data_IF_721745737120
#
_entry.id   IF_721745737120
#
_cell.length_a   1.000
_cell.length_b   1.000
_cell.length_c   1.000
_cell.angle_alpha   90.00
_cell.angle_beta   90.00
_cell.angle_gamma   90.00
#
_symmetry.space_group_name_H-M   'P 1'
#
loop_
_entity.id
_entity.type
_entity.pdbx_description
1 polymer ?
#
# COMPACT_ATOMS: atom_id res chain seq x y z
N UNK A 1 15.90 -22.56 9.66
CA UNK A 1 16.20 -21.55 9.69
C UNK A 1 15.74 -20.56 8.27
N UNK A 2 14.30 -20.56 8.18
CA UNK A 2 14.16 -19.92 6.62
C UNK A 2 12.77 -18.56 7.41
N UNK A 3 12.79 -17.89 6.64
CA UNK A 3 11.63 -16.72 6.67
C UNK A 3 11.22 -16.06 5.04
N UNK A 4 9.67 -15.82 4.94
CA UNK A 4 9.37 -15.01 3.69
C UNK A 4 9.62 -13.85 3.93
N UNK A 5 10.69 -13.56 2.91
CA UNK A 5 11.37 -12.01 2.56
C UNK A 5 10.22 -11.49 1.50
N UNK A 6 9.92 -10.21 1.62
CA UNK A 6 9.04 -9.37 0.65
C UNK A 6 10.16 -9.07 -0.33
N UNK A 7 9.86 -9.26 -1.37
CA UNK A 7 10.38 -8.89 -2.74
C UNK A 7 9.57 -7.76 -3.69
N UNK A 8 8.38 -8.06 -3.79
CA UNK A 8 6.99 -7.65 -4.87
C UNK A 8 6.25 -6.13 -4.31
N UNK A 9 6.71 -5.27 -4.24
CA UNK A 9 5.85 -4.10 -3.98
C UNK A 9 6.11 -2.76 -4.59
N UNK A 10 5.12 -1.75 -4.78
CA UNK A 10 4.90 -0.67 -5.62
C UNK A 10 4.31 0.66 -4.92
N UNK A 11 5.16 1.56 -5.33
CA UNK A 11 5.09 3.02 -4.83
C UNK A 11 5.33 4.18 -6.11
N UNK A 12 4.78 5.29 -5.99
CA UNK A 12 5.71 6.46 -6.65
C UNK A 12 6.73 7.28 -6.19
N UNK A 13 7.58 7.77 -6.30
CA UNK A 13 8.07 8.94 -5.58
C UNK A 13 8.59 10.17 -6.42
N UNK A 14 8.03 10.20 -7.65
CA UNK A 14 8.50 11.28 -8.34
C UNK A 14 8.19 12.54 -7.89
N UNK A 15 6.89 12.74 -7.15
CA UNK A 15 6.56 14.16 -6.32
C UNK A 15 7.59 14.12 -5.64
N UNK A 16 8.49 13.66 -5.08
CA UNK A 16 9.74 13.80 -4.29
C UNK A 16 10.67 14.68 -5.03
N UNK A 17 11.27 14.29 -6.34
CA UNK A 17 11.66 15.17 -7.08
C UNK A 17 11.40 16.47 -7.33
N UNK A 18 10.44 16.62 -7.13
CA UNK A 18 9.56 17.85 -7.32
C UNK A 18 9.38 19.11 -6.57
N UNK A 19 10.07 18.28 -5.00
CA UNK A 19 9.97 19.49 -3.67
C UNK A 19 11.00 20.67 -4.03
N UNK A 20 10.56 21.73 -3.14
CA UNK A 20 11.19 23.04 -3.65
C UNK A 20 13.30 22.78 -3.08
N UNK A 21 13.35 22.97 -3.89
CA UNK A 21 14.87 22.99 -3.88
C UNK A 21 15.52 23.72 -2.62
N UNK A 22 16.49 23.47 -1.72
CA UNK A 22 16.54 24.20 -0.62
C UNK A 22 17.95 25.00 -0.63
N UNK A 23 17.68 26.51 -0.34
CA UNK A 23 18.85 27.36 -0.33
C UNK A 23 20.16 26.64 0.02
N UNK A 24 19.90 26.43 1.00
CA UNK A 24 22.12 25.67 2.05
C UNK A 24 22.24 24.77 1.05
N UNK A 25 21.89 23.86 -0.23
CA UNK A 25 22.17 22.51 -0.72
C UNK A 25 23.77 23.07 -1.39
N UNK A 26 24.51 22.32 -1.38
CA UNK A 26 25.67 22.70 -2.04
C UNK A 26 25.22 22.73 -3.62
N UNK A 27 25.89 23.37 -4.13
CA UNK A 27 25.50 23.98 -5.99
C UNK A 27 25.62 22.52 -6.59
N UNK A 28 26.46 21.94 -6.51
CA UNK A 28 26.16 20.04 -7.54
C UNK A 28 24.62 19.60 -7.23
N UNK A 29 24.35 19.42 -5.60
CA UNK A 29 22.96 18.99 -5.42
C UNK A 29 22.00 19.89 -6.07
N UNK A 30 21.93 21.10 -5.87
CA UNK A 30 20.91 21.94 -6.32
C UNK A 30 21.19 21.46 -7.97
N UNK A 31 21.91 21.22 -8.79
CA UNK A 31 22.33 21.43 -9.96
C UNK A 31 21.63 20.00 -10.65
N UNK A 32 21.48 18.77 -9.66
CA UNK A 32 21.24 17.50 -9.94
C UNK A 32 19.68 17.59 -9.49
N UNK A 33 19.26 18.02 -8.31
CA UNK A 33 17.71 18.26 -8.13
C UNK A 33 16.90 19.01 -9.41
N UNK A 34 17.75 20.30 -9.72
CA UNK A 34 17.05 20.53 -11.33
C UNK A 34 16.98 19.75 -12.44
N UNK A 35 18.16 19.12 -12.83
CA UNK A 35 17.81 17.76 -13.88
C UNK A 35 16.66 17.42 -13.69
N UNK A 36 16.63 16.65 -12.57
CA UNK A 36 15.67 15.28 -12.17
C UNK A 36 14.22 15.91 -11.99
N UNK A 37 14.36 17.40 -11.30
CA UNK A 37 12.89 18.47 -11.41
C UNK A 37 12.66 18.08 -13.38
N UNK A 38 13.38 18.92 -14.03
CA UNK A 38 13.19 18.94 -15.67
C UNK A 38 12.62 17.90 -15.80
N UNK A 39 13.99 16.38 -15.64
CA UNK A 39 13.36 15.19 -16.46
C UNK A 39 11.99 14.34 -15.74
N UNK A 40 11.44 14.84 -14.59
CA UNK A 40 10.09 14.33 -14.06
C UNK A 40 8.95 14.90 -14.66
N UNK A 41 9.36 16.57 -14.89
CA UNK A 41 8.27 17.00 -15.62
C UNK A 41 7.68 16.45 -17.20
N UNK A 42 9.23 16.57 -17.45
CA UNK A 42 8.86 15.85 -19.13
C UNK A 42 8.80 15.03 -19.04
N UNK A 43 8.71 13.64 -18.08
CA UNK A 43 7.88 12.67 -18.61
C UNK A 43 6.49 12.98 -18.18
N UNK A 44 6.03 13.63 -17.08
CA UNK A 44 4.55 13.92 -16.62
C UNK A 44 4.15 14.40 -17.94
N UNK A 45 4.50 15.62 -18.40
CA UNK A 45 3.84 15.71 -19.67
C UNK A 45 3.63 14.78 -20.80
N UNK A 46 4.51 13.60 -20.90
CA UNK A 46 3.85 12.96 -21.95
C UNK A 46 3.28 11.93 -21.67
N UNK A 47 3.26 11.38 -19.94
CA UNK A 47 1.78 11.12 -19.51
C UNK A 47 0.46 11.77 -19.55
N UNK A 48 0.49 12.91 -19.46
CA UNK A 48 -0.69 13.98 -19.17
C UNK A 48 -1.06 14.69 -19.96
N UNK A 49 -0.43 14.64 -20.78
CA UNK A 49 -0.64 15.98 -22.55
C UNK A 49 -0.59 17.42 -21.88
N UNK A 50 -0.02 18.37 -22.38
CA UNK A 50 0.34 19.39 -22.25
C UNK A 50 -0.72 20.43 -22.01
N UNK A 51 -1.80 20.20 -22.47
CA UNK A 51 -3.01 20.82 -21.76
C UNK A 51 -3.60 21.11 -20.10
N UNK A 52 -3.73 22.07 -19.92
CA UNK A 52 -3.90 22.70 -18.72
C UNK A 52 -2.49 22.02 -17.97
N UNK A 53 -1.75 21.95 -18.06
CA UNK A 53 -0.15 21.07 -17.40
C UNK A 53 0.17 21.63 -16.18
N UNK A 54 -0.40 22.58 -16.42
CA UNK A 54 0.13 23.51 -14.58
C UNK A 54 -0.59 22.84 -13.78
N UNK A 55 -1.88 22.76 -13.84
CA UNK A 55 -3.00 22.18 -12.59
C UNK A 55 -2.62 21.12 -12.32
N UNK A 56 -2.53 19.72 -13.44
CA UNK A 56 -2.05 18.63 -13.49
C UNK A 56 -0.49 18.43 -13.07
N UNK A 57 0.07 19.06 -13.00
CA UNK A 57 1.49 19.33 -12.33
C UNK A 57 1.07 19.71 -10.49
N UNK A 58 0.63 20.36 -9.86
CA UNK A 58 -0.18 20.89 -8.91
C UNK A 58 -0.92 19.38 -8.41
N UNK A 59 -1.66 19.52 -8.96
CA UNK A 59 -2.26 17.73 -8.23
C UNK A 59 -1.44 16.67 -8.30
N UNK A 60 -0.71 16.57 -9.30
CA UNK A 60 0.33 15.13 -9.10
C UNK A 60 1.57 15.35 -7.52
N UNK A 61 1.69 17.25 -7.13
CA UNK A 61 2.31 17.36 -6.26
C UNK A 61 1.73 16.95 -4.65
N UNK A 62 0.21 17.49 -4.80
CA UNK A 62 -0.84 17.38 -3.85
C UNK A 62 -1.35 16.25 -3.37
N UNK A 63 -0.98 15.27 -4.31
CA UNK A 63 -1.26 14.30 -4.12
C UNK A 63 -0.22 13.25 -3.22
N UNK A 64 1.12 13.86 -3.53
CA UNK A 64 2.54 13.42 -2.91
C UNK A 64 2.32 11.99 -3.14
N UNK A 65 3.93 11.89 -2.94
CA UNK A 65 4.32 10.09 -3.38
C UNK A 65 3.18 9.00 -2.80
N UNK A 66 3.20 8.08 -3.45
CA UNK A 66 2.27 6.82 -3.60
C UNK A 66 2.95 6.27 -2.36
N UNK A 67 1.76 5.70 -1.48
CA UNK A 67 2.54 4.65 -0.25
C UNK A 67 3.06 3.55 -0.38
N UNK A 68 4.27 3.04 0.01
CA UNK A 68 5.19 1.47 -0.38
C UNK A 68 3.40 1.19 -0.22
N UNK A 69 3.67 -0.30 -0.99
CA UNK A 69 2.23 -1.02 -0.71
C UNK A 69 3.13 -2.53 -1.20
N UNK A 70 2.58 -3.56 -0.86
CA UNK A 70 2.91 -4.91 -1.27
C UNK A 70 2.27 -5.06 -2.71
N UNK A 71 2.21 -5.48 -3.89
CA UNK A 71 2.10 -5.74 -4.78
C UNK A 71 0.77 -6.62 -4.66
N UNK A 72 -0.47 -6.06 -4.58
CA UNK A 72 -1.88 -6.56 -4.90
C UNK A 72 -3.00 -5.94 -5.43
N UNK A 73 -4.24 -6.34 -4.77
CA UNK A 73 -5.34 -6.05 -5.91
C UNK A 73 -5.73 -4.74 -6.24
N UNK A 74 -5.59 -4.21 -4.67
CA UNK A 74 -5.41 -2.61 -4.70
C UNK A 74 -4.86 -1.61 -5.97
N UNK A 75 -3.50 -2.18 -6.32
CA UNK A 75 -2.67 -0.98 -6.64
C UNK A 75 -2.92 -0.67 -8.18
N UNK A 76 -3.13 -1.26 -8.68
CA UNK A 76 -3.90 -1.10 -9.92
C UNK A 76 -5.09 0.46 -10.12
N UNK A 77 -6.23 0.20 -9.36
CA UNK A 77 -7.31 0.80 -9.23
C UNK A 77 -6.73 2.26 -8.16
N UNK A 78 -5.72 2.09 -7.55
CA UNK A 78 -5.41 3.20 -6.97
C UNK A 78 -4.43 4.09 -7.82
N UNK A 79 -3.73 3.70 -8.86
CA UNK A 79 -2.86 4.19 -9.81
C UNK A 79 -3.55 4.46 -10.60
N UNK A 80 -5.03 4.17 -10.98
CA UNK A 80 -5.96 4.60 -11.85
C UNK A 80 -6.62 5.69 -10.96
N UNK A 81 -6.82 5.63 -10.39
CA UNK A 81 -7.19 6.65 -8.87
C UNK A 81 -6.72 8.14 -9.00
N UNK A 82 -5.55 7.85 -8.95
CA UNK A 82 -4.65 9.07 -8.93
C UNK A 82 -4.31 9.45 -10.13
N UNK A 83 -4.29 8.79 -11.05
CA UNK A 83 -4.33 9.20 -12.49
C UNK A 83 -5.28 10.10 -12.44
N UNK A 84 -6.36 9.75 -12.50
CA UNK A 84 -8.14 10.78 -12.51
C UNK A 84 -8.18 11.66 -12.02
N UNK A 85 -7.46 12.26 -10.80
CA UNK A 85 -7.59 12.88 -9.76
C UNK A 85 -6.09 14.05 -10.61
N UNK A 86 -4.84 13.46 -10.76
CA UNK A 86 -3.96 14.42 -11.47
C UNK A 86 -4.05 14.72 -13.06
N UNK A 87 -5.38 13.99 -13.68
CA UNK A 87 -5.58 15.16 -14.58
C UNK A 87 -7.06 15.38 -14.41
N UNK A 88 -7.55 15.91 -13.49
CA UNK A 88 -8.16 16.71 -13.14
C UNK A 88 -9.88 16.16 -13.03
N UNK A 89 -10.12 14.76 -13.29
CA UNK A 89 -11.05 14.44 -13.27
C UNK A 89 -11.44 13.65 -12.07
N UNK A 90 -12.15 14.79 -10.98
CA UNK A 90 -12.05 14.92 -9.48
C UNK A 90 -13.41 13.50 -9.15
N UNK A 91 -14.50 14.37 -9.41
CA UNK A 91 -15.58 13.42 -9.11
C UNK A 91 -15.41 11.88 -9.40
N UNK A 92 -14.85 11.56 -10.50
CA UNK A 92 -14.07 10.00 -11.05
C UNK A 92 -13.38 9.48 -10.09
N UNK A 93 -12.30 9.92 -9.63
CA UNK A 93 -11.20 9.93 -8.57
C UNK A 93 -12.00 9.86 -7.32
N UNK A 94 -12.72 10.63 -6.90
CA UNK A 94 -13.63 10.82 -5.20
C UNK A 94 -14.47 9.19 -5.54
N UNK A 95 -15.38 8.92 -6.52
CA UNK A 95 -15.80 8.00 -6.74
C UNK A 95 -15.31 6.60 -6.66
N UNK A 96 -14.29 6.16 -7.95
CA UNK A 96 -13.26 5.56 -7.87
C UNK A 96 -12.59 5.22 -6.56
N UNK A 97 -11.81 5.98 -5.66
CA UNK A 97 -11.25 5.38 -4.24
C UNK A 97 -12.25 4.61 -3.38
N UNK A 98 -13.39 5.54 -3.34
CA UNK A 98 -14.72 5.13 -2.77
C UNK A 98 -14.96 3.72 -3.02
N UNK A 99 -15.05 3.07 -4.51
CA UNK A 99 -15.29 1.73 -4.97
C UNK A 99 -14.60 1.04 -4.98
N UNK A 100 -13.03 1.57 -4.92
CA UNK A 100 -12.03 0.65 -4.52
C UNK A 100 -11.95 0.10 -2.60
N UNK A 101 -11.97 1.20 -2.22
CA UNK A 101 -12.72 1.06 -0.85
C UNK A 101 -13.63 -0.47 -0.28
N UNK A 102 -14.82 -0.48 -1.05
CA UNK A 102 -15.46 -1.56 -1.19
C UNK A 102 -14.97 -3.07 -1.35
N UNK A 103 -14.28 -2.57 -2.67
CA UNK A 103 -13.45 -3.81 -3.44
C UNK A 103 -12.32 -4.57 -2.49
N UNK A 104 -11.72 -3.75 -1.65
CA UNK A 104 -11.14 -4.36 -0.67
C UNK A 104 -11.43 -4.45 0.40
N UNK A 105 -12.06 -4.49 1.33
CA UNK A 105 -13.40 -5.05 1.60
C UNK A 105 -13.67 -6.58 1.40
N UNK A 106 -14.49 -6.05 0.71
CA UNK A 106 -15.41 -7.45 -0.07
C UNK A 106 -14.40 -8.65 -0.56
N UNK A 107 -12.82 -8.23 -0.98
CA UNK A 107 -12.04 -8.80 -1.62
C UNK A 107 -11.38 -9.88 0.08
N UNK A 108 -11.10 -8.73 0.80
CA UNK A 108 -10.79 -9.53 2.50
C UNK A 108 -12.07 -10.44 2.64
N UNK A 109 -13.44 -9.76 2.94
CA UNK A 109 -14.17 -10.87 3.39
C UNK A 109 -14.49 -12.39 2.46
N UNK A 110 -14.70 -12.36 1.70
CA UNK A 110 -14.88 -13.38 0.63
C UNK A 110 -13.70 -14.33 0.83
N UNK A 111 -12.51 -13.95 0.83
CA UNK A 111 -11.55 -14.60 1.00
C UNK A 111 -11.00 -14.60 2.22
N UNK A 112 -11.39 -14.28 3.13
CA UNK A 112 -10.81 -15.05 4.75
C UNK A 112 -12.02 -15.59 5.32
N UNK A 113 -13.09 -15.29 5.24
CA UNK A 113 -14.13 -15.60 6.44
C UNK A 113 -14.39 -16.95 6.34
N UNK A 114 -13.94 -17.79 5.46
CA UNK A 114 -14.00 -19.37 5.81
C UNK A 114 -13.26 -19.78 7.16
N UNK A 115 -12.19 -19.19 7.25
CA UNK A 115 -10.78 -19.60 8.47
C UNK A 115 -11.81 -19.19 9.73
N UNK A 116 -12.63 -18.00 9.68
CA UNK A 116 -13.62 -17.62 10.63
C UNK A 116 -15.12 -18.19 11.41
N UNK A 117 -15.32 -19.50 10.52
CA UNK A 117 -16.90 -20.39 10.77
C UNK A 117 -17.34 -20.61 12.02
N UNK A 118 -16.45 -20.58 13.32
CA UNK A 118 -16.84 -20.49 14.43
C UNK A 118 -16.81 -19.02 15.19
N UNK A 119 -16.54 -18.57 14.36
CA UNK A 119 -16.74 -16.72 14.76
C UNK A 119 -18.09 -16.19 14.68
N UNK A 120 -19.21 -15.74 15.73
CA UNK A 120 -20.66 -15.26 15.46
C UNK A 120 -20.75 -14.24 14.38
N UNK A 121 -19.95 -13.26 14.17
CA UNK A 121 -19.77 -12.60 12.65
C UNK A 121 -20.09 -13.24 11.61
N UNK A 122 -19.75 -14.52 11.63
CA UNK A 122 -19.33 -15.29 10.33
C UNK A 122 -20.69 -15.33 9.53
N UNK A 123 -21.65 -15.64 10.52
CA UNK A 123 -23.52 -15.99 9.93
C UNK A 123 -24.09 -14.62 9.33
N UNK A 124 -23.31 -13.49 9.92
CA UNK A 124 -23.40 -12.10 9.45
C UNK A 124 -22.97 -11.87 8.46
N UNK A 125 -21.98 -11.92 7.73
CA UNK A 125 -21.41 -11.68 6.63
C UNK A 125 -20.94 -13.04 5.79
N UNK A 126 -21.75 -14.30 5.83
CA UNK A 126 -21.19 -15.58 4.76
C UNK A 126 -22.07 -15.28 3.10
N UNK A 127 -23.40 -14.22 3.65
CA UNK A 127 -23.90 -14.15 2.04
C UNK A 127 -23.31 -12.81 1.74
N UNK A 128 -23.67 -12.65 0.79
CA UNK A 128 -22.80 -11.70 -0.43
C UNK A 128 -23.76 -10.38 -0.29
N UNK A 129 -25.09 -10.26 0.06
CA UNK A 129 -25.85 -8.96 0.26
C UNK A 129 -25.27 -8.39 1.62
N UNK A 130 -24.81 -9.06 2.47
CA UNK A 130 -24.43 -8.82 3.69
C UNK A 130 -23.34 -7.95 4.10
N UNK A 131 -22.37 -8.08 3.53
CA UNK A 131 -21.09 -7.28 3.40
C UNK A 131 -21.23 -5.78 2.15
N UNK A 132 -22.31 -5.48 2.06
CA UNK A 132 -22.59 -4.26 0.73
C UNK A 132 -22.43 -3.45 1.69
N UNK A 133 -22.96 -3.49 3.19
CA UNK A 133 -22.97 -2.31 4.68
C UNK A 133 -20.89 -2.98 5.13
N UNK A 134 -20.70 -1.53 4.51
CA UNK A 134 -19.10 -1.80 5.46
C UNK A 134 -18.84 -1.97 6.13
N UNK A 135 -19.59 -0.92 7.77
CA UNK A 135 -19.75 -0.99 9.03
C UNK A 135 -19.60 -2.48 9.23
N UNK A 136 -20.49 -3.58 8.68
CA UNK A 136 -20.33 -4.60 9.52
C UNK A 136 -19.17 -5.74 8.72
N UNK A 137 -18.62 -5.58 7.35
CA UNK A 137 -17.58 -5.64 7.39
C UNK A 137 -16.39 -5.67 7.96
N UNK A 138 -15.92 -4.05 8.22
CA UNK A 138 -14.93 -3.69 9.02
C UNK A 138 -15.08 -4.37 10.27
N UNK A 139 -16.09 -4.47 10.91
CA UNK A 139 -16.44 -5.20 12.18
C UNK A 139 -15.87 -6.40 12.02
N UNK A 140 -16.52 -7.23 11.44
CA UNK A 140 -16.38 -8.31 11.21
C UNK A 140 -14.85 -8.62 10.97
N UNK A 141 -13.70 -8.13 10.10
CA UNK A 141 -12.04 -8.21 10.09
C UNK A 141 -11.64 -7.42 10.83
N UNK A 142 -11.77 -6.90 11.49
CA UNK A 142 -11.39 -6.27 13.13
C UNK A 142 -11.16 -7.21 14.00
N UNK A 143 -12.60 -7.82 14.05
CA UNK A 143 -12.70 -8.85 14.94
C UNK A 143 -11.96 -10.28 15.22
N UNK A 144 -11.73 -10.31 13.67
CA UNK A 144 -11.08 -11.40 13.22
C UNK A 144 -9.57 -11.23 13.43
N UNK A 145 -9.08 -10.07 13.57
CA UNK A 145 -7.72 -9.55 13.95
C UNK A 145 -7.01 -9.70 12.57
N UNK A 146 -7.63 -9.33 11.28
CA UNK A 146 -7.30 -9.30 10.17
C UNK A 146 -6.75 -7.72 9.76
N UNK A 147 -7.70 -6.69 10.01
CA UNK A 147 -7.47 -4.88 10.51
C UNK A 147 -6.72 -4.72 11.21
N UNK A 148 -5.96 -3.74 11.25
CA UNK A 148 -5.28 -3.00 12.19
C UNK A 148 -5.82 -2.36 12.67
N UNK A 149 -6.15 -1.59 13.67
CA UNK A 149 -6.67 -0.53 14.42
C UNK A 149 -7.08 0.85 13.75
N UNK A 150 -5.63 1.01 12.88
CA UNK A 150 -5.42 2.26 12.32
C UNK A 150 -6.40 2.06 11.17
N UNK A 151 -5.89 1.08 10.10
CA UNK A 151 -6.39 0.69 9.41
C UNK A 151 -8.03 0.73 8.99
N UNK A 152 -8.74 0.00 10.62
CA UNK A 152 -9.95 0.01 10.54
C UNK A 152 -10.74 1.42 11.37
N UNK A 153 -10.39 2.33 11.33
CA UNK A 153 -10.51 3.60 11.36
C UNK A 153 -10.54 4.52 10.17
N UNK A 154 -9.58 4.43 9.54
CA UNK A 154 -9.31 5.05 8.14
C UNK A 154 -10.68 4.08 7.36
N UNK A 155 -11.05 3.10 7.14
CA UNK A 155 -11.93 2.31 6.56
C UNK A 155 -13.25 3.25 6.99
N UNK A 156 -14.07 3.33 8.51
CA UNK A 156 -14.80 4.24 8.77
C UNK A 156 -14.71 5.35 8.21
N UNK A 157 -13.80 6.20 8.11
CA UNK A 157 -13.72 7.96 7.72
C UNK A 157 -13.92 7.51 5.99
N UNK A 158 -13.25 6.61 5.35
CA UNK A 158 -13.45 6.35 3.85
C UNK A 158 -15.27 6.29 3.59
N UNK A 159 -15.93 5.14 4.32
CA UNK A 159 -17.43 5.23 4.38
C UNK A 159 -18.25 6.42 4.65
N UNK A 160 -17.95 7.18 5.31
CA UNK A 160 -18.17 8.51 5.72
C UNK A 160 -18.57 9.03 4.18
N UNK A 161 -16.66 9.33 3.50
CA UNK A 161 -16.84 10.13 2.60
C UNK A 161 -17.48 9.83 0.61
N UNK A 162 -17.65 8.16 1.09
CA UNK A 162 -18.22 7.84 0.08
C UNK A 162 -19.84 7.93 0.52
N UNK A 163 -20.38 7.95 1.29
CA UNK A 163 -21.96 8.27 1.48
C UNK A 163 -22.10 10.09 1.28
N UNK A 164 -21.21 11.00 1.71
CA UNK A 164 -21.01 11.93 1.52
C UNK A 164 -21.07 12.26 -0.14
N UNK A 165 -20.33 11.34 -1.08
CA UNK A 165 -19.92 11.76 -2.52
C UNK A 165 -21.08 11.09 -3.14
N UNK A 166 -22.07 10.14 -2.90
CA UNK A 166 -22.77 9.56 -3.28
C UNK A 166 -24.30 9.52 -2.71
N UNK A 167 -24.51 10.50 -2.55
CA UNK A 167 -25.60 10.80 -1.40
C UNK A 167 -26.14 12.02 -2.42
N UNK A 168 -27.12 12.82 -3.25
CA UNK A 168 -27.05 14.18 -3.71
C UNK A 168 -26.61 15.14 -2.63
N UNK A 169 -25.15 15.65 -2.89
CA UNK A 169 -25.21 16.54 -2.20
C UNK A 169 -24.45 17.62 -2.94
N UNK A 170 -25.38 18.75 -3.17
CA UNK A 170 -24.90 19.89 -3.85
C UNK A 170 -23.09 20.45 -3.92
N UNK A 171 -22.92 20.51 -3.03
CA UNK A 171 -21.50 21.17 -2.24
C UNK A 171 -20.61 19.80 -3.45
N UNK A 172 -20.60 18.72 -3.82
CA UNK A 172 -19.74 18.06 -4.80
C UNK A 172 -19.87 18.50 -6.01
N UNK A 173 -20.56 19.11 -6.39
CA UNK A 173 -20.56 19.82 -7.78
C UNK A 173 -19.43 20.47 -8.20
N UNK A 174 -19.24 21.68 -6.81
CA UNK A 174 -18.19 22.72 -6.18
C UNK A 174 -16.71 21.92 -6.17
N UNK A 175 -16.80 21.63 -4.81
CA UNK A 175 -15.61 21.08 -3.88
C UNK A 175 -15.05 19.34 -3.86
N UNK A 176 -15.76 19.11 -5.21
CA UNK A 176 -14.84 17.85 -5.85
C UNK A 176 -13.56 17.37 -5.64
N UNK A 177 -12.88 18.34 -5.86
CA UNK A 177 -11.20 18.20 -5.71
C UNK A 177 -11.14 18.22 -4.49
N UNK A 178 -11.23 18.78 -3.38
CA UNK A 178 -10.66 18.83 -2.02
C UNK A 178 -11.14 17.25 -1.58
N UNK A 179 -12.59 17.05 -1.70
CA UNK A 179 -13.25 16.02 -1.66
C UNK A 179 -12.64 14.71 -2.32
N UNK A 180 -12.40 14.74 -3.40
CA UNK A 180 -11.58 13.14 -3.93
C UNK A 180 -9.88 13.30 -3.41
N UNK A 181 -8.85 14.63 -3.32
CA UNK A 181 -7.86 14.46 -2.15
C UNK A 181 -7.80 14.04 -1.19
N UNK A 182 -8.66 14.35 -0.26
CA UNK A 182 -8.91 13.94 1.31
C UNK A 182 -9.80 12.49 1.51
N UNK A 183 -9.89 12.02 0.39
CA UNK A 183 -10.80 10.72 0.12
C UNK A 183 -9.34 9.40 -0.29
N UNK A 184 -8.66 9.73 -1.31
CA UNK A 184 -7.26 9.67 -1.78
C UNK A 184 -6.70 9.18 -0.61
N UNK A 185 -5.84 10.24 -0.24
CA UNK A 185 -5.31 10.22 1.26
C UNK A 185 -5.54 9.32 1.94
N UNK A 186 -7.06 9.81 2.74
CA UNK A 186 -7.85 8.78 3.38
C UNK A 186 -7.53 7.00 3.01
N UNK A 187 -7.67 6.88 1.88
CA UNK A 187 -7.30 5.40 1.00
C UNK A 187 -5.74 4.71 1.15
N UNK A 188 -4.96 6.05 1.07
CA UNK A 188 -3.43 5.85 1.16
C UNK A 188 -3.05 5.32 2.82
N UNK A 189 -3.83 5.93 3.50
CA UNK A 189 -3.63 5.45 5.26
C UNK A 189 -4.17 4.01 5.14
N UNK A 190 -4.90 3.68 4.65
CA UNK A 190 -5.37 2.55 4.56
C UNK A 190 -4.34 1.42 3.80
N UNK A 191 -3.35 2.26 3.10
CA UNK A 191 -2.66 0.86 2.69
C UNK A 191 -1.28 1.09 3.07
N UNK A 192 -0.83 2.31 4.39
CA UNK A 192 0.37 2.75 5.10
C UNK A 192 0.53 1.77 6.30
N UNK A 193 -1.47 1.51 6.79
CA UNK A 193 -1.42 0.59 8.20
C UNK A 193 -1.80 -0.83 7.67
N UNK A 194 -2.20 -1.03 6.00
CA UNK A 194 -2.80 -2.67 6.38
C UNK A 194 -1.71 -3.25 5.52
N UNK A 195 -0.80 -2.39 4.41
CA UNK A 195 -0.63 -3.28 2.71
C UNK A 195 0.76 -2.30 2.95
N UNK A 196 1.37 -2.14 3.38
CA UNK A 196 2.52 -2.03 3.57
C UNK A 196 3.64 -2.73 3.49
N UNK A 197 5.01 -2.83 2.67
CA UNK A 197 6.16 -3.57 2.53
C UNK A 197 7.10 -3.32 3.13
N UNK A 198 6.97 -2.07 3.92
CA UNK A 198 7.63 -1.53 5.12
C UNK A 198 6.94 -1.38 6.40
N UNK A 199 7.49 -0.60 7.29
CA UNK A 199 7.77 -0.29 8.70
C UNK A 199 7.03 -0.94 10.04
N UNK A 200 6.09 -0.56 10.65
CA UNK A 200 5.77 -1.83 11.99
C UNK A 200 4.76 -2.23 12.00
N UNK A 201 4.35 -2.50 10.99
CA UNK A 201 2.63 -3.55 10.56
C UNK A 201 3.57 -4.73 11.89
N UNK A 202 2.16 -5.39 12.81
CA UNK A 202 2.45 -6.53 13.46
C UNK A 202 2.91 -7.57 12.50
N UNK A 203 3.03 -7.89 11.44
CA UNK A 203 2.91 -9.24 11.09
C UNK A 203 4.93 -8.55 10.18
N UNK A 204 5.15 -7.46 10.32
CA UNK A 204 6.82 -7.37 9.73
C UNK A 204 7.70 -7.31 10.13
N UNK A 205 8.40 -8.25 10.02
CA UNK A 205 10.15 -8.40 10.51
C UNK A 205 11.05 -7.27 9.62
N UNK A 206 11.06 -6.03 10.28
CA UNK A 206 12.13 -5.23 9.37
C UNK A 206 13.73 -5.71 9.79
N UNK A 207 14.51 -5.66 8.56
CA UNK A 207 15.64 -5.47 8.46
C UNK A 207 16.61 -4.72 7.99
N UNK A 208 17.55 -4.18 8.15
CA UNK A 208 18.48 -2.83 7.09
C UNK A 208 18.50 -3.20 5.47
N UNK A 209 17.61 -2.13 4.63
CA UNK A 209 17.00 -2.98 3.26
C UNK A 209 16.33 -3.61 2.92
N UNK A 210 15.59 -4.53 3.98
CA UNK A 210 14.21 -6.01 3.85
C UNK A 210 13.75 -6.12 4.80
N UNK A 211 12.15 -6.72 4.62
CA UNK A 211 11.72 -6.88 5.08
C UNK A 211 10.97 -8.21 5.23
N UNK A 212 11.16 -8.75 6.25
CA UNK A 212 10.01 -10.17 6.18
C UNK A 212 8.80 -10.81 7.21
N UNK A 213 8.37 -11.93 6.50
CA UNK A 213 7.19 -11.57 8.15
C UNK A 213 7.65 -12.39 9.06
N UNK A 214 7.02 -12.17 10.00
CA UNK A 214 7.21 -12.41 11.69
C UNK A 214 6.47 -13.66 11.46
N UNK A 215 7.39 -14.67 12.44
CA UNK A 215 7.23 -16.34 12.55
C UNK A 215 5.73 -16.50 12.69
N UNK A 216 5.24 -15.83 14.02
CA UNK A 216 3.94 -15.85 14.36
C UNK A 216 2.77 -15.44 13.50
N UNK A 217 3.20 -15.13 12.44
CA UNK A 217 2.36 -14.55 11.66
C UNK A 217 1.85 -15.15 10.32
N UNK A 218 3.19 -16.41 10.03
CA UNK A 218 2.62 -17.20 9.07
C UNK A 218 1.83 -17.78 8.81
N UNK A 219 1.00 -18.24 9.57
CA UNK A 219 -0.28 -18.92 9.82
C UNK A 219 -1.45 -17.95 9.77
N UNK A 220 -1.21 -16.34 9.73
CA UNK A 220 -2.21 -16.14 9.52
C UNK A 220 -2.71 -15.84 8.41
N UNK A 221 -4.39 -15.98 8.09
CA UNK A 221 -5.43 -16.13 6.69
C UNK A 221 -4.85 -15.14 6.16
N UNK A 222 -4.80 -14.12 6.57
CA UNK A 222 -4.61 -12.88 6.04
C UNK A 222 -3.24 -12.58 5.21
N UNK A 223 -2.16 -12.76 6.10
CA UNK A 223 -0.83 -12.98 5.50
C UNK A 223 -0.54 -13.68 4.32
N UNK A 224 -1.31 -14.97 4.69
CA UNK A 224 -0.88 -15.96 3.45
C UNK A 224 -1.88 -15.15 1.95
N UNK A 225 -3.46 -14.33 2.70
CA UNK A 225 -3.48 -14.30 1.25
C UNK A 225 -2.53 -13.05 0.61
N UNK A 226 -2.35 -12.44 1.43
CA UNK A 226 -1.88 -10.97 0.97
C UNK A 226 -0.58 -10.78 0.49
N UNK A 227 0.02 -11.46 1.28
CA UNK A 227 1.65 -10.82 1.72
C UNK A 227 2.89 -12.37 0.73
N UNK A 228 2.34 -13.39 1.05
CA UNK A 228 2.79 -14.78 0.97
C UNK A 228 3.09 -14.81 -0.43
N UNK A 229 1.87 -14.57 -1.57
CA UNK A 229 1.78 -14.41 -3.36
C UNK A 229 3.45 -13.08 -3.68
N UNK A 230 4.29 -12.20 -2.55
CA UNK A 230 4.83 -11.13 -3.10
C UNK A 230 6.14 -11.45 -2.38
N UNK A 231 6.40 -13.13 -1.83
CA UNK A 231 7.67 -12.97 -0.68
C UNK A 231 8.61 -14.24 -1.90
N UNK A 232 9.48 -14.86 -1.10
CA UNK A 232 10.30 -15.92 -1.05
C UNK A 232 10.59 -16.08 -0.04
N UNK A 233 10.57 -17.37 0.26
CA UNK A 233 10.83 -18.15 1.54
C UNK A 233 12.24 -18.48 1.54
N UNK A 234 13.52 -17.72 2.20
CA UNK A 234 14.65 -17.53 2.25
C UNK A 234 15.61 -17.67 3.49
N UNK A 235 16.43 -18.22 3.29
CA UNK A 235 17.64 -18.22 4.56
C UNK A 235 18.49 -17.18 4.87
N UNK A 236 18.90 -16.76 6.14
CA UNK A 236 19.51 -15.69 6.33
C UNK A 236 21.09 -15.30 5.46
N UNK A 237 21.15 -16.26 4.46
CA UNK A 237 22.25 -16.28 3.85
C UNK A 237 21.94 -15.84 2.12
N UNK A 238 20.89 -16.25 1.60
CA UNK A 238 20.38 -15.68 0.48
C UNK A 238 20.87 -14.18 0.03
N UNK A 239 20.95 -14.27 -1.24
CA UNK A 239 21.56 -13.07 -2.05
C UNK A 239 20.94 -13.00 -3.00
N UNK A 240 20.44 -11.85 -4.15
CA UNK A 240 19.01 -11.05 -4.59
C UNK A 240 20.37 -11.26 -5.97
N UNK A 241 20.09 -12.04 -7.11
CA UNK A 241 21.01 -12.42 -8.03
C UNK A 241 20.69 -11.39 -9.28
N UNK A 242 19.60 -11.05 -9.09
CA UNK A 242 18.83 -10.13 -10.17
C UNK A 242 17.89 -9.24 -9.14
N UNK A 243 17.78 -7.80 -9.99
CA UNK A 243 16.83 -6.60 -10.13
C UNK A 243 15.93 -6.25 -10.61
N UNK A 244 14.47 -6.87 -11.18
CA UNK A 244 14.17 -6.38 -12.38
C UNK A 244 14.44 -7.70 -13.98
N UNK A 245 14.11 -9.50 -13.72
CA UNK A 245 13.52 -9.69 -12.93
C UNK A 245 13.67 -10.05 -11.30
N UNK A 246 13.30 -10.46 -10.33
CA UNK A 246 13.96 -10.93 -9.38
C UNK A 246 14.17 -12.55 -9.08
N UNK A 247 15.25 -12.44 -9.15
CA UNK A 247 15.99 -13.46 -8.73
C UNK A 247 16.51 -14.14 -7.61
N UNK A 248 16.64 -15.05 -7.06
CA UNK A 248 16.81 -15.19 -5.65
C UNK A 248 17.39 -16.67 -5.10
N UNK A 249 19.09 -16.29 -5.02
CA UNK A 249 20.02 -17.00 -4.74
C UNK A 249 19.66 -17.71 -3.01
N UNK A 250 19.12 -19.09 -3.35
CA UNK A 250 19.41 -19.72 -1.71
C UNK A 250 20.30 -21.22 -1.40
N UNK A 251 21.30 -21.13 -2.26
CA UNK A 251 22.35 -22.59 -2.06
C UNK A 251 22.89 -23.02 -0.94
N UNK A 252 22.77 -22.35 0.13
CA UNK A 252 23.08 -22.90 1.45
C UNK A 252 22.31 -23.65 1.64
N UNK A 253 22.99 -25.26 2.77
CA UNK A 253 22.12 -26.00 3.76
C UNK A 253 22.14 -25.35 5.18
N UNK A 254 20.64 -24.96 5.32
CA UNK A 254 20.37 -24.41 6.33
C UNK A 254 20.33 -25.71 7.45
N UNK A 255 20.44 -26.26 8.53
CA UNK A 255 19.95 -27.13 9.82
C UNK A 255 18.59 -27.14 9.79
N UNK A 256 17.76 -28.15 9.81
CA UNK A 256 16.11 -28.15 10.20
C UNK A 256 16.44 -27.70 11.78
N UNK A 257 16.88 -26.42 12.26
CA UNK A 257 16.05 -25.76 13.10
C UNK A 257 15.59 -24.73 13.12
N UNK A 258 14.48 -24.77 13.94
CA UNK A 258 13.70 -23.72 14.49
C UNK A 258 14.83 -22.25 14.84
N UNK A 259 14.56 -21.33 14.15
CA UNK A 259 15.17 -20.11 14.41
C UNK A 259 13.99 -18.96 15.09
N UNK A 260 13.92 -18.19 16.54
CA UNK A 260 13.33 -17.06 16.46
C UNK A 260 13.27 -16.17 15.68
N UNK A 261 12.79 -14.95 15.16
CA UNK A 261 12.91 -13.83 14.86
C UNK A 261 14.13 -13.17 15.04
N UNK A 262 14.53 -12.75 16.44
CA UNK A 262 15.26 -12.11 16.35
C UNK A 262 16.81 -12.63 16.03
N UNK A 263 16.93 -13.98 16.09
CA UNK A 263 17.93 -14.64 15.93
C UNK A 263 18.31 -14.84 14.89
N UNK A 264 17.34 -14.48 13.89
CA UNK A 264 17.51 -14.90 12.29
C UNK A 264 17.68 -13.40 12.16
N UNK A 265 17.30 -12.06 12.57
CA UNK A 265 17.55 -11.05 12.25
C UNK A 265 19.32 -10.30 12.35
N UNK A 266 19.86 -11.28 13.66
CA UNK A 266 21.06 -10.88 13.97
C UNK A 266 21.86 -11.94 13.08
N UNK A 267 21.88 -12.98 12.57
CA UNK A 267 22.11 -13.87 11.65
C UNK A 267 22.66 -12.99 10.28
N UNK A 268 21.97 -12.15 9.74
CA UNK A 268 21.09 -11.82 8.59
C UNK A 268 22.64 -10.27 8.69
N UNK A 269 22.02 -9.51 9.79
CA UNK A 269 22.82 -8.33 10.06
C UNK A 269 24.40 -8.91 9.85
N UNK A 270 24.95 -9.52 10.60
CA UNK A 270 26.43 -10.33 10.62
C UNK A 270 26.77 -10.55 9.01
N UNK A 271 25.94 -10.88 8.29
CA UNK A 271 26.81 -11.01 7.11
C UNK A 271 26.67 -9.51 6.01
N UNK A 272 25.42 -8.49 6.13
CA UNK A 272 25.55 -7.42 5.73
C UNK A 272 26.82 -6.53 5.96
N UNK A 273 27.34 -6.49 7.41
CA UNK A 273 28.43 -5.84 7.94
C UNK A 273 29.62 -6.52 7.57
N UNK A 274 29.94 -7.35 6.79
CA UNK A 274 31.12 -7.62 6.08
C UNK A 274 31.02 -7.64 4.44
#
# INVERSE_FOLDING_TARGET
>A
MKRYRIFSFDFDSRSIALEPIREEWEEATKEQARANQQRTISRLKLQYGEANFDEKIKNFIDLGPKPFSIVAFHNKFLSQVRESFSHGQYYPALTGVCALGERVLNHLVINLRDHYKSHELYKKVYRKKSFDYWPLAIDALSQWGVLTQAAEISFYSLNEKRNYALHFNPEVDVDDRELALEAIRNFEEIIKNQFSSFGMLPWLLPTPGECYIKKEWETSPFVQLVYFPNCAYVGYRHTVVSAFPWQIADYDDYPEQDVNDEDFVKMRNALNDR
#
